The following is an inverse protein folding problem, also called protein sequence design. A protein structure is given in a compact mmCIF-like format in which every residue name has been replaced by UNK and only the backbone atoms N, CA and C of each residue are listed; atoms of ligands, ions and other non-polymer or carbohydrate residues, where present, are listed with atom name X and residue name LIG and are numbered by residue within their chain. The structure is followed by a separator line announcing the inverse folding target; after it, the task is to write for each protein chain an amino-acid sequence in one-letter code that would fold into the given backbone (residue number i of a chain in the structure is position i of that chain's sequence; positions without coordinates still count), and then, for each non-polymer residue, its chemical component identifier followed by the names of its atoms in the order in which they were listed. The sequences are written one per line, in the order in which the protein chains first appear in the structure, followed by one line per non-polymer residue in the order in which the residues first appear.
data_IF_127931369396
#
_entry.id   IF_127931369396
#
_cell.length_a   1.000
_cell.length_b   1.000
_cell.length_c   1.000
_cell.angle_alpha   90.00
_cell.angle_beta   90.00
_cell.angle_gamma   90.00
#
_symmetry.space_group_name_H-M   'P 1'
#
loop_
_entity.id
_entity.type
_entity.pdbx_description
1 polymer ?
#
# COMPACT_ATOMS: atom_id res chain seq x y z
N UNK A 1 9.47 -3.03 16.68
CA UNK A 1 9.96 -4.29 15.49
C UNK A 1 8.38 -4.69 15.07
N UNK A 2 8.28 -5.12 13.85
CA UNK A 2 7.09 -5.60 13.56
C UNK A 2 7.05 -7.09 13.86
N UNK A 3 5.95 -7.74 14.03
CA UNK A 3 6.12 -9.59 14.44
C UNK A 3 6.75 -9.88 13.81
N UNK A 4 7.46 -11.20 14.04
CA UNK A 4 8.36 -11.66 13.06
C UNK A 4 9.30 -11.02 12.19
N UNK A 5 9.56 -9.96 12.18
CA UNK A 5 11.16 -9.92 11.70
C UNK A 5 12.55 -9.84 12.47
N UNK A 6 12.54 -10.68 13.56
CA UNK A 6 13.68 -11.35 13.59
C UNK A 6 13.80 -12.88 13.30
N UNK A 7 13.29 -13.52 12.41
CA UNK A 7 12.77 -14.84 11.44
C UNK A 7 12.82 -14.28 10.50
N UNK A 8 12.63 -13.23 9.92
CA UNK A 8 12.85 -12.92 8.45
C UNK A 8 14.16 -12.58 8.53
N UNK A 9 15.22 -11.37 9.29
CA UNK A 9 16.75 -11.54 9.12
C UNK A 9 17.10 -12.75 9.34
N UNK A 10 16.94 -13.60 10.00
CA UNK A 10 17.09 -14.67 9.81
C UNK A 10 17.01 -15.86 9.07
N UNK A 11 16.51 -15.72 7.74
CA UNK A 11 15.79 -16.28 6.48
C UNK A 11 15.09 -17.50 6.72
N UNK A 12 14.12 -17.59 8.35
CA UNK A 12 13.73 -18.85 8.96
C UNK A 12 12.31 -18.72 8.53
N UNK A 13 12.00 -17.38 7.95
CA UNK A 13 10.30 -17.44 7.37
C UNK A 13 10.38 -17.12 5.82
N UNK A 14 9.33 -17.79 4.93
CA UNK A 14 9.03 -18.29 3.76
C UNK A 14 7.73 -17.87 3.52
N UNK A 15 7.26 -17.79 2.31
CA UNK A 15 6.27 -17.21 2.05
C UNK A 15 5.84 -18.85 1.60
N UNK A 16 4.74 -19.41 1.75
CA UNK A 16 3.78 -21.09 1.18
C UNK A 16 4.03 -20.56 -0.26
N UNK A 17 4.03 -22.01 -0.69
CA UNK A 17 3.37 -22.04 -2.17
C UNK A 17 1.79 -20.72 -2.74
N UNK A 18 0.90 -21.58 -1.65
CA UNK A 18 -0.25 -20.89 -2.08
C UNK A 18 -0.34 -19.32 -1.18
N UNK A 19 0.61 -18.81 -0.78
CA UNK A 19 0.91 -17.02 -0.66
C UNK A 19 1.62 -16.49 -1.97
N UNK A 20 2.57 -16.84 -2.55
CA UNK A 20 3.36 -17.08 -3.16
C UNK A 20 2.13 -16.87 -4.96
N UNK A 21 1.27 -18.17 -5.02
CA UNK A 21 0.26 -18.11 -5.77
C UNK A 21 -0.81 -17.30 -6.05
N UNK A 22 -1.23 -16.74 -4.40
CA UNK A 22 -1.67 -15.52 -4.35
C UNK A 22 -1.27 -14.24 -4.48
N UNK A 23 -0.08 -14.00 -4.58
CA UNK A 23 0.90 -12.34 -4.60
C UNK A 23 0.59 -12.62 -5.90
N UNK A 24 1.63 -13.70 -6.85
CA UNK A 24 1.53 -13.34 -8.47
C UNK A 24 -0.03 -13.27 -9.04
N UNK A 25 -1.30 -13.66 -8.50
CA UNK A 25 -2.27 -13.65 -8.91
C UNK A 25 -3.11 -12.35 -8.98
N UNK A 26 -2.56 -12.09 -7.66
CA UNK A 26 -3.53 -10.65 -7.13
C UNK A 26 -2.37 -9.58 -8.11
N UNK A 27 -0.92 -9.70 -7.85
CA UNK A 27 -0.60 -8.66 -9.22
C UNK A 27 -0.61 -8.54 -10.71
N UNK A 28 -0.61 -9.91 -10.93
CA UNK A 28 -1.20 -9.98 -11.97
C UNK A 28 -2.30 -9.59 -12.58
N UNK A 29 -3.76 -9.49 -12.09
CA UNK A 29 -4.83 -9.51 -11.79
C UNK A 29 -4.56 -7.72 -11.88
N UNK A 30 -4.21 -7.02 -10.87
CA UNK A 30 -3.87 -5.98 -11.01
C UNK A 30 -3.45 -4.93 -12.33
N UNK A 31 -2.20 -6.05 -12.49
CA UNK A 31 -1.46 -5.07 -13.55
C UNK A 31 -2.73 -5.25 -15.30
N UNK A 32 -3.09 -6.23 -14.92
CA UNK A 32 -4.08 -6.09 -16.60
C UNK A 32 -4.96 -5.75 -16.55
N UNK A 33 -5.86 -5.67 -15.18
CA UNK A 33 -6.74 -4.40 -14.47
C UNK A 33 -6.81 -3.68 -15.20
N UNK A 34 -4.97 -2.69 -14.85
CA UNK A 34 -4.77 -1.34 -14.96
C UNK A 34 -4.14 -1.11 -16.73
N UNK A 35 -3.99 -2.19 -17.28
CA UNK A 35 -3.83 -2.21 -18.59
C UNK A 35 -4.86 -2.30 -19.62
N UNK A 36 -6.15 -2.92 -18.70
CA UNK A 36 -7.48 -2.50 -19.76
C UNK A 36 -7.82 -1.54 -20.19
N UNK A 37 -7.71 -0.49 -18.93
CA UNK A 37 -7.99 1.01 -18.88
C UNK A 37 -6.61 1.87 -19.73
N UNK A 38 -5.63 0.97 -20.19
CA UNK A 38 -4.67 1.91 -20.60
C UNK A 38 -3.52 2.66 -20.19
N UNK A 39 -3.33 1.58 -18.59
CA UNK A 39 -2.72 2.56 -17.52
C UNK A 39 -1.19 1.26 -17.64
N UNK A 40 -0.37 1.74 -17.59
CA UNK A 40 1.24 0.89 -16.89
C UNK A 40 0.91 0.87 -15.54
N UNK A 41 1.55 -0.19 -14.68
CA UNK A 41 1.58 -0.99 -13.52
C UNK A 41 3.35 -0.78 -13.23
N UNK A 42 3.43 -0.16 -11.94
CA UNK A 42 4.72 -0.46 -11.90
C UNK A 42 5.01 -1.31 -10.16
N UNK A 43 5.45 -2.45 -9.92
CA UNK A 43 5.79 -2.71 -8.46
C UNK A 43 7.12 -2.01 -8.37
N UNK A 44 7.11 -1.41 -6.68
CA UNK A 44 8.62 -1.12 -6.30
C UNK A 44 8.83 -1.86 -5.13
N UNK A 45 9.86 -2.32 -4.96
CA UNK A 45 10.66 -2.95 -3.61
C UNK A 45 11.66 -1.62 -2.88
N UNK A 46 11.16 -1.32 -1.91
CA UNK A 46 12.45 -0.30 -0.93
C UNK A 46 13.01 -1.24 -0.07
N UNK A 47 14.44 -1.21 -0.09
CA UNK A 47 15.07 -2.24 1.11
C UNK A 47 14.75 -1.75 2.38
N UNK A 48 14.92 -3.08 3.02
CA UNK A 48 15.27 -3.17 5.04
C UNK A 48 16.67 -2.62 5.30
N UNK A 49 16.63 -1.99 5.88
CA UNK A 49 17.98 -1.15 6.51
C UNK A 49 18.73 -2.16 6.82
N UNK A 50 18.25 -3.26 7.46
CA UNK A 50 19.13 -4.54 8.07
C UNK A 50 19.77 -5.44 6.49
N UNK A 51 18.95 -5.38 5.21
CA UNK A 51 19.39 -5.91 3.94
C UNK A 51 20.50 -4.95 3.66
N UNK A 52 20.68 -3.52 3.84
CA UNK A 52 21.54 -2.78 3.38
C UNK A 52 22.88 -2.63 4.55
N UNK A 53 22.64 -2.81 5.83
CA UNK A 53 23.57 -2.80 7.00
C UNK A 53 23.38 -3.97 7.65
N UNK A 54 23.49 -4.97 6.91
CA UNK A 54 23.64 -6.56 7.86
C UNK A 54 25.15 -6.58 8.89
N UNK A 55 26.08 -5.73 8.50
CA UNK A 55 27.48 -5.64 9.58
C UNK A 55 27.19 -4.91 10.73
N UNK A 56 25.87 -4.08 10.73
CA UNK A 56 25.40 -3.61 12.13
C UNK A 56 24.45 -4.78 12.99
N UNK A 57 24.01 -5.57 12.41
CA UNK A 57 23.30 -6.71 13.48
C UNK A 57 23.91 -7.49 14.43
N UNK A 58 23.10 -7.10 15.50
CA UNK A 58 24.19 -8.29 16.21
C UNK A 58 24.29 -9.53 16.34
N UNK A 59 25.27 -10.21 16.70
CA UNK A 59 26.08 -11.38 16.68
C UNK A 59 24.37 -12.50 16.30
N UNK A 60 23.39 -12.48 17.05
CA UNK A 60 22.56 -13.64 17.26
C UNK A 60 21.64 -12.80 16.14
N UNK A 61 21.60 -11.76 15.47
CA UNK A 61 20.93 -11.75 14.30
C UNK A 61 22.11 -11.67 12.87
N UNK A 62 22.95 -12.12 13.08
CA UNK A 62 24.00 -11.74 11.92
C UNK A 62 24.37 -13.67 11.34
N UNK A 63 25.07 -14.14 10.19
CA UNK A 63 25.29 -14.69 9.83
C UNK A 63 24.70 -15.78 9.18
N UNK A 64 23.43 -15.23 8.90
CA UNK A 64 21.92 -16.05 7.99
C UNK A 64 22.50 -15.74 6.50
N UNK A 65 22.47 -17.00 5.82
CA UNK A 65 22.79 -17.03 4.35
C UNK A 65 21.52 -17.79 3.83
N UNK A 66 21.13 -17.42 2.30
CA UNK A 66 20.49 -18.07 2.05
C UNK A 66 19.54 -16.73 1.40
N UNK A 67 17.84 -17.52 0.86
CA UNK A 67 17.24 -16.70 0.26
C UNK A 67 16.26 -16.06 1.39
N UNK A 68 15.85 -14.97 1.29
CA UNK A 68 15.10 -13.88 2.00
C UNK A 68 13.65 -14.88 1.70
N UNK A 69 12.84 -14.18 2.08
CA UNK A 69 11.05 -14.20 2.05
C UNK A 69 11.10 -13.11 0.57
N UNK A 70 11.10 -12.24 0.29
CA UNK A 70 10.97 -11.61 -0.46
C UNK A 70 12.04 -11.76 -1.78
N UNK A 71 13.05 -12.29 -1.72
CA UNK A 71 13.40 -13.13 -2.87
C UNK A 71 13.04 -14.83 -3.17
N UNK A 72 12.13 -15.34 -2.63
CA UNK A 72 11.14 -16.36 -3.01
C UNK A 72 10.00 -15.43 -3.80
N UNK A 73 9.59 -14.38 -3.68
CA UNK A 73 8.70 -13.80 -3.64
C UNK A 73 9.10 -13.14 -5.27
N UNK A 74 9.81 -12.53 -5.29
CA UNK A 74 10.65 -12.18 -6.64
C UNK A 74 10.69 -13.09 -8.04
N UNK A 75 11.05 -14.27 -7.20
CA UNK A 75 11.10 -15.54 -8.20
C UNK A 75 10.26 -16.03 -8.37
N UNK A 76 9.15 -16.22 -7.90
CA UNK A 76 8.07 -17.08 -8.16
C UNK A 76 7.36 -15.49 -8.81
N UNK A 77 6.87 -14.27 -8.80
CA UNK A 77 6.59 -13.22 -9.92
C UNK A 77 7.46 -13.39 -11.06
N UNK A 78 8.63 -13.28 -11.19
CA UNK A 78 9.56 -13.57 -12.67
C UNK A 78 8.65 -14.85 -13.12
N UNK A 79 8.38 -15.40 -12.91
CA UNK A 79 8.52 -17.46 -13.62
C UNK A 79 6.92 -17.02 -13.62
N UNK A 80 6.54 -16.30 -13.08
CA UNK A 80 4.63 -16.47 -13.21
C UNK A 80 3.76 -15.22 -13.49
N UNK A 81 4.57 -14.08 -13.46
CA UNK A 81 3.72 -12.88 -14.21
C UNK A 81 4.52 -12.06 -14.80
N UNK A 82 4.03 -11.12 -15.76
CA UNK A 82 4.68 -10.27 -16.38
C UNK A 82 4.73 -8.77 -16.05
N UNK A 83 4.39 -8.92 -14.55
CA UNK A 83 4.42 -7.20 -13.49
C UNK A 83 5.88 -6.65 -13.90
N UNK A 84 5.81 -5.57 -14.01
CA UNK A 84 7.35 -4.70 -13.97
C UNK A 84 7.55 -4.22 -12.69
N UNK A 85 8.68 -5.19 -11.94
CA UNK A 85 9.16 -5.05 -10.64
C UNK A 85 10.47 -4.36 -10.69
N UNK A 86 10.56 -3.81 -9.37
CA UNK A 86 11.69 -2.25 -10.22
C UNK A 86 12.05 -2.69 -8.26
N UNK A 87 13.49 -3.96 -7.71
CA UNK A 87 13.94 -4.08 -6.71
C UNK A 87 15.12 -2.98 -6.55
N UNK A 88 15.07 -1.79 -5.71
CA UNK A 88 15.46 -1.07 -5.33
C UNK A 88 16.92 -1.36 -4.64
N UNK A 89 16.89 -2.39 -3.95
CA UNK A 89 18.08 -3.09 -3.04
C UNK A 89 19.63 -2.72 -3.33
N UNK A 90 19.65 -3.64 -4.33
CA UNK A 90 21.21 -3.47 -4.67
C UNK A 90 21.89 -2.03 -5.34
N UNK A 91 20.99 -1.21 -5.81
CA UNK A 91 21.12 0.47 -6.09
C UNK A 91 21.41 1.28 -4.87
N UNK A 92 20.55 0.95 -3.73
CA UNK A 92 20.85 1.66 -2.28
C UNK A 92 22.11 0.84 -1.66
N UNK A 93 22.34 -0.57 -2.00
CA UNK A 93 23.53 -1.00 -1.39
C UNK A 93 24.53 -0.37 -2.21
N UNK A 94 24.47 -0.48 -3.64
CA UNK A 94 25.58 0.70 -4.02
C UNK A 94 26.22 1.58 -3.62
N UNK A 95 25.45 2.42 -3.24
CA UNK A 95 25.27 3.92 -2.76
C UNK A 95 25.54 4.17 -1.94
N UNK A 96 25.80 2.93 -0.91
CA UNK A 96 26.62 3.05 0.63
C UNK A 96 27.80 3.43 0.09
N UNK A 97 28.29 2.43 -0.57
CA UNK A 97 29.74 2.54 -0.76
C UNK A 97 30.29 4.22 -1.07
N UNK A 98 29.26 5.06 -1.38
CA UNK A 98 29.25 7.00 -1.28
C UNK A 98 29.55 7.43 -0.16
N UNK A 99 28.54 6.98 0.34
CA UNK A 99 27.76 7.72 1.22
C UNK A 99 26.49 6.87 1.70
N UNK A 100 26.32 7.52 3.37
CA UNK A 100 25.34 6.91 4.39
C UNK A 100 24.01 6.87 3.81
N UNK A 101 23.27 5.67 3.67
CA UNK A 101 22.14 6.12 2.81
C UNK A 101 20.99 5.47 3.87
N UNK A 102 21.20 5.12 5.15
CA UNK A 102 20.26 4.87 5.75
C UNK A 102 20.42 5.81 7.65
N UNK A 103 19.23 6.84 7.62
CA UNK A 103 19.61 7.09 9.06
C UNK A 103 19.94 5.99 10.37
N UNK A 104 20.79 6.63 11.04
CA UNK A 104 21.58 6.06 12.00
C UNK A 104 20.91 5.53 13.34
N UNK A 105 19.60 6.72 13.48
CA UNK A 105 18.16 7.00 14.48
C UNK A 105 17.31 6.77 13.98
N UNK A 106 16.72 6.17 13.21
CA UNK A 106 15.60 6.01 12.30
C UNK A 106 15.86 4.11 11.51
N UNK A 107 14.44 3.91 10.87
CA UNK A 107 14.56 2.66 10.18
C UNK A 107 14.62 3.36 8.90
N UNK A 108 14.15 4.31 8.28
CA UNK A 108 14.58 4.14 7.20
C UNK A 108 15.75 5.16 6.38
N UNK A 109 15.67 5.22 5.32
CA UNK A 109 16.36 5.45 4.25
C UNK A 109 16.70 7.30 4.42
N UNK A 110 18.07 7.77 4.53
CA UNK A 110 17.97 8.96 4.29
C UNK A 110 17.89 9.60 2.76
N UNK A 111 18.20 11.34 2.43
CA UNK A 111 18.29 11.41 1.34
C UNK A 111 19.04 10.64 -0.02
N UNK A 112 20.09 10.57 0.42
CA UNK A 112 21.29 9.54 -0.39
C UNK A 112 20.66 8.27 -0.81
N UNK A 113 19.89 7.73 0.24
CA UNK A 113 19.27 5.78 -0.34
C UNK A 113 18.39 6.58 -1.04
N UNK A 114 17.14 7.10 -0.75
CA UNK A 114 15.97 7.27 -1.55
C UNK A 114 16.46 7.91 -3.13
N UNK A 115 17.56 8.77 -3.52
CA UNK A 115 17.92 9.25 -4.28
C UNK A 115 18.41 8.22 -5.74
N UNK A 116 19.40 7.42 -5.15
CA UNK A 116 19.77 6.15 -5.86
C UNK A 116 18.40 5.43 -6.18
N UNK A 117 17.34 5.17 -5.40
CA UNK A 117 16.46 4.30 -5.45
C UNK A 117 15.60 4.91 -6.49
N UNK A 118 15.36 6.18 -6.85
CA UNK A 118 14.42 7.52 -7.10
C UNK A 118 15.52 7.30 -8.74
N UNK A 119 16.54 7.58 -9.35
CA UNK A 119 17.01 6.96 -9.83
C UNK A 119 16.64 5.61 -11.16
N UNK A 120 16.88 4.80 -10.21
CA UNK A 120 16.52 3.30 -11.21
C UNK A 120 15.15 3.72 -11.35
N UNK A 121 13.75 3.77 -10.23
CA UNK A 121 12.84 4.12 -10.58
C UNK A 121 12.79 4.45 -11.65
N UNK A 122 12.61 5.95 -12.08
CA UNK A 122 12.12 6.79 -12.83
C UNK A 122 13.06 6.53 -14.27
N UNK A 123 14.71 5.71 -14.12
CA UNK A 123 15.18 5.35 -15.59
C UNK A 123 14.43 3.89 -16.05
N UNK A 124 13.71 3.34 -15.18
CA UNK A 124 13.04 1.84 -15.75
C UNK A 124 11.81 2.32 -16.30
N UNK A 125 11.22 3.71 -15.86
CA UNK A 125 9.39 3.75 -15.90
C UNK A 125 10.38 4.58 -17.34
N UNK A 126 10.99 5.59 -17.78
CA UNK A 126 11.46 5.97 -18.93
C UNK A 126 11.44 5.41 -20.33
N UNK A 127 11.94 3.81 -20.00
CA UNK A 127 11.79 2.90 -20.74
C UNK A 127 10.67 2.68 -21.65
N UNK A 128 10.17 2.97 -20.81
CA UNK A 128 8.04 2.96 -21.31
C UNK A 128 7.49 4.14 -21.47
N UNK A 129 7.92 5.21 -20.86
CA UNK A 129 7.64 6.95 -20.88
C UNK A 129 8.75 7.42 -21.03
N UNK A 130 8.83 7.62 -22.44
CA UNK A 130 10.58 8.41 -22.86
C UNK A 130 10.22 9.91 -22.17
N UNK A 131 8.68 10.18 -21.92
CA UNK A 131 8.84 11.74 -22.00
C UNK A 131 9.16 12.12 -20.03
N UNK A 132 9.09 11.00 -19.38
CA UNK A 132 9.10 11.69 -18.03
C UNK A 132 10.20 12.20 -17.71
N UNK A 133 9.96 13.45 -16.74
CA UNK A 133 11.73 13.69 -16.31
C UNK A 133 12.47 13.47 -15.68
N UNK A 134 13.62 12.94 -15.72
CA UNK A 134 14.37 12.55 -15.30
C UNK A 134 15.39 13.64 -14.19
N UNK A 135 15.53 13.40 -13.00
CA UNK A 135 15.84 14.63 -12.28
C UNK A 135 17.21 14.46 -11.97
N UNK A 136 18.16 15.00 -12.37
CA UNK A 136 19.73 14.57 -11.97
C UNK A 136 20.46 14.97 -10.52
N UNK A 137 21.01 14.64 -10.00
CA UNK A 137 21.73 15.56 -9.00
C UNK A 137 21.77 16.51 -8.77
N UNK A 138 22.61 17.11 -10.03
CA UNK A 138 23.36 18.46 -10.05
C UNK A 138 21.58 19.31 -10.46
N UNK A 139 20.95 18.76 -10.60
CA UNK A 139 19.64 19.43 -10.45
C UNK A 139 18.85 20.00 -9.39
N UNK A 140 19.50 19.62 -8.20
CA UNK A 140 18.76 19.44 -6.86
C UNK A 140 19.80 20.26 -6.20
N UNK A 141 19.61 20.93 -4.81
CA UNK A 141 19.92 21.35 -4.01
C UNK A 141 20.18 20.29 -2.66
N UNK A 142 21.18 20.04 -2.25
CA UNK A 142 21.27 19.04 -1.07
C UNK A 142 21.43 20.04 0.21
N UNK A 143 19.99 19.46 0.82
CA UNK A 143 19.96 20.17 2.22
C UNK A 143 20.40 19.21 3.44
N UNK A 144 21.83 19.92 4.22
CA UNK A 144 21.73 18.83 5.28
C UNK A 144 21.42 19.56 6.81
N UNK A 145 20.80 18.67 7.52
CA UNK A 145 20.25 19.26 9.01
C UNK A 145 21.47 18.33 9.87
N UNK A 146 22.63 18.35 10.60
CA UNK A 146 22.93 17.75 11.35
C UNK A 146 22.65 17.73 12.67
N UNK A 147 21.29 18.10 12.73
CA UNK A 147 20.63 18.22 14.25
C UNK A 147 19.44 17.42 14.12
N UNK A 148 19.05 16.59 13.11
CA UNK A 148 17.82 16.47 13.23
C UNK A 148 17.63 15.01 14.58
N UNK A 149 16.18 15.09 14.80
CA UNK A 149 16.27 14.12 15.78
C UNK A 149 14.65 13.31 16.14
N UNK A 150 14.49 12.94 14.80
CA UNK A 150 12.55 12.62 14.62
C UNK A 150 12.94 11.04 14.39
N UNK A 151 14.00 10.49 14.58
CA UNK A 151 14.34 9.26 14.44
C UNK A 151 13.41 8.14 15.57
N UNK A 152 12.39 7.21 14.55
CA UNK A 152 11.64 6.91 15.27
C UNK A 152 12.35 5.11 15.78
N UNK A 153 13.84 4.69 15.54
CA UNK A 153 14.35 3.83 16.28
C UNK A 153 14.36 4.66 17.77
N UNK A 154 14.95 6.14 17.62
CA UNK A 154 15.45 6.81 19.05
C UNK A 154 14.26 7.16 20.03
N UNK A 155 12.85 7.08 19.02
CA UNK A 155 11.51 6.80 19.91
C UNK A 155 11.32 5.69 20.81
N UNK A 156 12.08 4.78 19.99
CA UNK A 156 11.22 3.46 20.66
C UNK A 156 12.23 3.04 21.84
N UNK A 157 13.66 3.54 22.04
CA UNK A 157 14.55 3.16 23.20
C UNK A 157 14.40 4.93 24.62
N UNK A 158 13.16 6.11 23.81
CA UNK A 158 12.83 6.84 24.62
C UNK A 158 14.09 7.84 24.33
N UNK A 159 14.65 7.96 23.53
CA UNK A 159 16.03 8.65 23.39
C UNK A 159 15.78 9.71 22.28
N UNK A 160 14.80 9.93 21.83
CA UNK A 160 14.26 11.29 20.75
C UNK A 160 15.27 12.01 20.61
N UNK A 161 15.29 13.07 22.41
CA UNK A 161 15.45 14.00 22.74
C UNK A 161 17.05 14.28 22.77
N UNK A 162 17.54 13.30 22.50
CA UNK A 162 19.19 12.99 22.77
C UNK A 162 19.85 12.27 22.28
N UNK A 163 19.39 11.87 21.15
CA UNK A 163 20.30 11.23 20.03
C UNK A 163 20.13 11.96 18.28
N UNK A 164 21.33 12.75 18.26
CA UNK A 164 21.23 13.54 16.98
C UNK A 164 22.10 12.72 16.02
N UNK A 165 20.79 12.60 14.73
CA UNK A 165 21.33 12.33 13.43
C UNK A 165 21.58 13.66 12.27
N UNK A 166 21.93 13.43 11.02
CA UNK A 166 21.80 13.90 9.99
C UNK A 166 20.71 13.80 9.15
N UNK A 167 19.90 14.33 8.64
CA UNK A 167 19.06 14.23 7.28
C UNK A 167 19.64 14.83 6.29
N UNK A 168 19.30 14.04 5.00
CA UNK A 168 19.49 14.71 3.73
C UNK A 168 18.43 15.01 3.30
N UNK A 169 18.11 16.04 2.15
CA UNK A 169 17.34 16.14 1.73
C UNK A 169 17.59 16.68 0.20
N UNK A 170 17.12 16.02 -0.99
CA UNK A 170 17.54 16.92 -2.34
C UNK A 170 16.24 17.59 -2.37
N UNK A 171 16.17 19.01 -2.83
CA UNK A 171 15.38 19.66 -3.34
C UNK A 171 15.57 19.79 -4.83
N UNK A 172 14.76 20.01 -5.72
CA UNK A 172 14.79 20.26 -6.71
C UNK A 172 14.62 21.58 -7.31
N UNK A 173 15.89 21.70 -7.75
CA UNK A 173 15.71 23.86 -8.15
C UNK A 173 14.85 23.83 -9.30
N UNK A 174 14.55 25.28 -8.96
CA UNK A 174 13.71 25.45 -9.62
C UNK A 174 12.03 25.02 -9.94
N UNK A 175 12.02 24.43 -9.09
CA UNK A 175 10.90 23.12 -8.84
C UNK A 175 9.41 23.90 -9.02
N UNK A 176 8.67 24.30 -10.08
CA UNK A 176 7.11 24.60 -9.63
C UNK A 176 6.02 24.01 -9.49
N UNK A 177 6.15 23.01 -8.52
CA UNK A 177 4.97 22.56 -7.97
C UNK A 177 4.38 22.77 -6.79
N UNK A 178 2.91 22.70 -7.42
CA UNK A 178 1.87 22.80 -6.56
C UNK A 178 0.91 21.96 -5.93
N UNK A 179 1.14 22.13 -4.43
CA UNK A 179 -0.16 21.16 -3.84
C UNK A 179 -1.43 21.77 -4.06
N UNK A 180 -2.16 20.48 -4.26
CA UNK A 180 -3.53 20.85 -5.03
C UNK A 180 -4.61 20.14 -3.34
N UNK A 181 -5.78 20.87 -3.16
CA UNK A 181 -6.50 19.80 -2.11
C UNK A 181 -6.94 18.43 -2.75
N UNK A 182 -6.69 17.38 -1.48
CA UNK A 182 -7.06 16.32 -1.97
C UNK A 182 -8.94 16.26 -2.72
N UNK A 183 -9.58 15.56 -3.43
CA UNK A 183 -11.01 15.06 -3.47
C UNK A 183 -11.21 14.17 -2.22
N UNK A 184 -10.08 13.13 -2.23
CA UNK A 184 -10.22 11.69 -1.56
C UNK A 184 -10.58 12.16 0.43
N UNK A 185 -11.08 11.00 0.78
CA UNK A 185 -10.99 10.94 2.03
C UNK A 185 -9.82 10.73 2.25
N UNK A 186 -9.23 11.18 3.59
CA UNK A 186 -7.90 10.26 3.54
C UNK A 186 -8.04 8.87 4.26
N UNK A 187 -7.19 7.94 3.94
CA UNK A 187 -6.96 6.48 3.78
C UNK A 187 -6.73 6.56 5.74
N UNK A 188 -6.33 7.30 6.53
CA UNK A 188 -6.06 7.49 7.32
C UNK A 188 -5.71 8.36 8.55
N UNK A 189 -6.51 8.59 9.92
CA UNK A 189 -6.37 9.41 10.96
C UNK A 189 -4.85 10.25 11.09
N UNK A 190 -3.83 8.93 10.48
CA UNK A 190 -2.69 9.59 11.05
C UNK A 190 -2.17 11.11 9.82
N UNK A 191 -1.75 12.40 10.44
CA UNK A 191 -1.23 13.25 10.02
C UNK A 191 -0.18 13.46 9.36
N UNK A 192 0.63 11.69 9.50
CA UNK A 192 1.50 11.77 8.41
C UNK A 192 1.52 10.96 7.36
N UNK A 193 0.50 10.34 7.07
CA UNK A 193 -0.49 9.86 6.28
C UNK A 193 -1.11 10.16 5.19
N UNK A 194 -1.08 11.67 4.53
CA UNK A 194 -1.96 12.18 4.03
C UNK A 194 -2.07 11.59 2.72
N UNK A 195 -3.44 12.15 1.72
CA UNK A 195 -3.09 11.77 0.20
C UNK A 195 -2.83 12.95 -0.14
N UNK A 196 -1.56 12.94 -0.95
CA UNK A 196 -0.93 14.23 -1.60
C UNK A 196 -0.97 14.35 -2.79
N UNK A 197 -2.07 15.47 -3.38
CA UNK A 197 -1.96 15.84 -4.80
C UNK A 197 -1.26 16.71 -5.35
N UNK A 198 0.03 16.80 -6.21
CA UNK A 198 0.86 17.86 -6.63
C UNK A 198 0.83 17.82 -7.99
N UNK A 199 1.22 19.04 -8.34
CA UNK A 199 0.86 19.22 -9.96
C UNK A 199 2.56 20.01 -10.33
N UNK A 200 2.15 19.47 -11.40
CA UNK A 200 4.05 20.62 -12.03
C UNK A 200 3.43 21.34 -13.39
N UNK A 201 2.87 22.67 -13.19
CA UNK A 201 2.57 23.50 -13.94
C UNK A 201 3.52 24.12 -15.22
N UNK A 202 4.93 23.87 -14.81
CA UNK A 202 5.58 24.27 -15.89
C UNK A 202 5.87 22.82 -16.85
N UNK A 203 5.65 21.99 -16.30
CA UNK A 203 5.53 20.68 -17.45
C UNK A 203 4.10 20.07 -17.51
N UNK A 204 3.17 20.42 -18.22
CA UNK A 204 1.99 19.47 -18.73
C UNK A 204 2.09 18.76 -20.00
N UNK A 205 3.14 18.39 -20.38
CA UNK A 205 3.52 17.43 -21.26
C UNK A 205 3.99 15.83 -20.53
N UNK A 206 4.45 16.39 -19.20
CA UNK A 206 4.65 15.08 -18.71
C UNK A 206 3.56 14.43 -18.28
N UNK A 207 3.97 12.92 -18.75
CA UNK A 207 2.83 12.19 -17.94
C UNK A 207 2.31 12.43 -16.64
N UNK A 208 1.14 11.34 -16.64
CA UNK A 208 0.48 11.62 -15.08
C UNK A 208 0.68 10.33 -13.90
N UNK A 209 0.99 10.44 -12.49
CA UNK A 209 0.94 8.96 -12.11
C UNK A 209 -0.44 9.42 -10.43
N UNK A 210 -0.52 8.13 -10.16
CA UNK A 210 -0.82 7.55 -8.92
C UNK A 210 0.66 6.66 -8.30
N UNK A 211 0.21 7.09 -7.26
CA UNK A 211 1.36 6.55 -6.24
C UNK A 211 0.68 5.57 -4.93
N UNK A 212 0.87 4.55 -4.83
CA UNK A 212 -0.04 3.86 -3.77
C UNK A 212 1.44 3.91 -2.73
N UNK A 213 1.57 3.92 -1.66
CA UNK A 213 3.23 3.93 -1.13
C UNK A 213 2.78 3.66 0.56
N UNK A 214 3.90 3.25 1.14
CA UNK A 214 4.04 3.38 2.62
C UNK A 214 5.06 4.54 2.73
N UNK A 215 6.05 4.28 3.67
CA UNK A 215 6.13 5.81 4.90
C UNK A 215 8.09 5.71 3.88
N UNK A 216 8.37 4.92 3.17
CA UNK A 216 9.39 4.69 2.39
C UNK A 216 9.58 5.89 1.50
N UNK A 217 8.24 6.11 0.85
CA UNK A 217 7.98 6.94 -0.54
C UNK A 217 8.70 8.90 0.34
N UNK A 218 8.25 8.76 1.41
CA UNK A 218 8.45 10.37 1.99
C UNK A 218 9.52 10.93 1.05
N UNK A 219 10.66 10.29 0.98
CA UNK A 219 12.07 11.09 0.45
C UNK A 219 12.48 10.72 -0.75
N UNK A 220 10.93 10.24 -1.76
CA UNK A 220 10.94 10.24 -2.76
C UNK A 220 9.94 11.58 -3.49
N UNK A 221 9.31 11.72 -2.56
CA UNK A 221 8.32 13.02 -3.07
C UNK A 221 8.95 14.15 -4.04
N UNK A 222 10.13 14.99 -3.61
CA UNK A 222 10.44 15.85 -4.31
C UNK A 222 11.03 16.11 -5.68
N UNK A 223 11.30 14.83 -5.91
CA UNK A 223 12.02 14.28 -7.27
C UNK A 223 11.12 13.42 -7.95
N UNK A 224 9.81 12.78 -7.25
CA UNK A 224 9.18 12.12 -8.33
C UNK A 224 7.44 12.65 -8.36
N UNK A 225 7.71 13.79 -7.84
CA UNK A 225 6.93 14.69 -8.28
C UNK A 225 7.16 15.36 -8.88
N UNK A 226 8.38 16.30 -9.25
CA UNK A 226 8.82 16.39 -10.70
C UNK A 226 9.14 16.27 -11.79
N UNK A 227 9.41 14.67 -11.50
CA UNK A 227 8.75 14.08 -12.44
C UNK A 227 7.62 14.16 -13.64
N UNK A 228 6.86 13.90 -12.76
CA UNK A 228 5.35 14.29 -13.57
C UNK A 228 4.42 15.72 -13.73
N UNK A 229 3.41 15.72 -14.52
CA UNK A 229 2.76 17.15 -14.79
C UNK A 229 1.81 16.87 -13.48
N UNK A 230 1.28 15.94 -13.19
CA UNK A 230 0.37 15.48 -11.90
C UNK A 230 0.37 14.16 -11.19
N UNK A 231 1.18 14.20 -10.41
CA UNK A 231 1.04 12.83 -9.07
C UNK A 231 0.23 12.94 -8.02
N UNK A 232 -0.48 11.36 -7.60
CA UNK A 232 -1.52 11.80 -5.98
C UNK A 232 -0.59 10.54 -5.69
N UNK A 233 -0.37 11.01 -4.34
CA UNK A 233 0.36 10.04 -3.07
C UNK A 233 -0.81 9.19 -2.53
N UNK A 234 -0.58 8.15 -2.62
CA UNK A 234 -1.85 7.45 -1.33
C UNK A 234 -1.35 6.71 -0.37
N UNK A 235 -1.43 6.50 0.86
CA UNK A 235 -0.98 5.83 1.57
C UNK A 235 -1.66 4.94 1.50
N UNK A 236 -1.61 3.30 1.22
CA UNK A 236 -2.35 2.20 0.71
C UNK A 236 -1.37 1.29 0.27
N UNK A 237 -1.56 -0.31 0.87
CA UNK A 237 -1.48 -1.50 0.73
C UNK A 237 -2.15 -2.24 -0.35
N UNK A 238 -2.97 -1.46 -1.29
CA UNK A 238 -3.33 -2.00 -2.53
C UNK A 238 -3.45 -0.59 -3.46
N UNK A 239 -3.71 -1.12 -4.64
CA UNK A 239 -4.26 -0.32 -5.75
C UNK A 239 -5.82 0.04 -5.51
N UNK A 240 -5.95 1.62 -4.74
CA UNK A 240 -7.31 1.56 -4.99
C UNK A 240 -8.12 2.64 -6.58
N UNK A 241 -9.20 1.52 -7.31
CA UNK A 241 -9.87 1.89 -7.97
C UNK A 241 -10.21 2.98 -8.04
N UNK A 242 -11.04 3.10 -6.72
CA UNK A 242 -11.87 4.29 -7.15
C UNK A 242 -10.68 5.61 -7.31
N UNK A 243 -9.57 5.75 -7.02
CA UNK A 243 -8.60 6.45 -7.23
C UNK A 243 -8.13 6.90 -8.22
N UNK A 244 -7.93 5.41 -8.77
CA UNK A 244 -7.32 5.35 -10.15
C UNK A 244 -8.00 5.98 -11.85
N UNK A 245 -9.53 5.34 -11.27
CA UNK A 245 -10.62 5.92 -12.13
C UNK A 245 -10.73 7.46 -12.03
N UNK A 246 -10.52 8.02 -11.06
CA UNK A 246 -10.92 9.22 -10.62
C UNK A 246 -9.55 10.08 -11.38
N UNK A 247 -8.35 9.80 -11.01
CA UNK A 247 -7.31 10.56 -11.75
C UNK A 247 -7.05 10.03 -12.82
N UNK A 248 -7.55 9.04 -13.77
CA UNK A 248 -7.26 8.74 -15.06
C UNK A 248 -5.63 8.77 -15.36
N UNK A 249 -4.63 8.07 -14.43
CA UNK A 249 -3.40 8.42 -14.67
C UNK A 249 -2.66 7.77 -16.13
N UNK A 250 -1.54 8.09 -16.14
CA UNK A 250 -0.42 7.64 -17.20
C UNK A 250 -0.39 5.84 -16.77
N UNK A 251 0.83 6.32 -15.65
CA UNK A 251 0.58 4.76 -14.65
C UNK A 251 0.48 4.72 -13.54
N UNK A 252 0.69 3.49 -12.92
CA UNK A 252 0.07 3.45 -11.19
C UNK A 252 1.73 2.97 -10.79
N UNK A 253 1.86 3.38 -9.92
CA UNK A 253 3.33 3.05 -8.77
C UNK A 253 2.98 2.60 -7.65
N UNK A 254 3.21 1.21 -6.88
CA UNK A 254 2.21 0.74 -6.12
C UNK A 254 3.97 0.40 -5.05
N UNK A 255 4.19 0.82 -3.78
CA UNK A 255 5.56 1.05 -3.49
C UNK A 255 5.46 0.02 -2.24
N UNK A 256 6.46 -0.87 -2.27
CA UNK A 256 6.43 -1.54 -0.30
C UNK A 256 8.10 -1.24 -0.20
N UNK A 257 8.40 -0.89 1.28
CA UNK A 257 9.32 -1.48 1.62
C UNK A 257 9.22 -3.28 2.08
N UNK A 258 10.47 -3.90 1.93
CA UNK A 258 11.00 -4.98 1.74
C UNK A 258 10.35 -5.95 2.96
N UNK A 259 10.11 -5.52 4.32
CA UNK A 259 9.13 -6.04 5.26
C UNK A 259 7.65 -6.31 5.14
N UNK A 260 7.55 -5.46 4.01
CA UNK A 260 5.83 -5.15 3.68
C UNK A 260 5.15 -5.95 2.61
N UNK A 261 6.35 -6.34 2.22
CA UNK A 261 6.05 -7.39 0.33
C UNK A 261 4.98 -8.35 0.61
N UNK A 262 4.88 -9.07 1.76
CA UNK A 262 3.60 -9.83 1.78
C UNK A 262 1.99 -9.15 1.83
N UNK A 263 1.99 -7.73 1.65
CA UNK A 263 1.10 -6.82 1.14
C UNK A 263 0.81 -7.14 -0.33
N UNK A 264 1.60 -7.40 -1.14
CA UNK A 264 1.54 -7.83 -2.56
C UNK A 264 0.18 -8.66 -2.65
N UNK A 265 -0.10 -9.83 -1.83
CA UNK A 265 -1.35 -10.35 -2.06
C UNK A 265 -2.50 -9.36 -2.06
N UNK A 266 -2.31 -8.19 -1.26
CA UNK A 266 -3.76 -7.43 -1.74
C UNK A 266 -3.71 -6.97 -3.56
N UNK A 267 -3.21 -6.60 -4.08
CA UNK A 267 -3.33 -6.55 -5.40
C UNK A 267 -3.99 -5.00 -5.58
N UNK A 268 -4.88 -5.18 -6.21
CA UNK A 268 -6.17 -3.89 -6.47
C UNK A 268 -7.79 -4.26 -6.12
N UNK A 269 -8.02 -3.46 -5.32
CA UNK A 269 -9.45 -3.52 -4.83
C UNK A 269 -10.14 -3.27 -6.11
N UNK A 270 -11.23 -4.38 -5.98
CA UNK A 270 -12.27 -4.98 -6.89
C UNK A 270 -12.15 -4.49 -8.31
N UNK A 271 -12.13 -5.21 -8.96
CA UNK A 271 -12.14 -4.61 -10.80
C UNK A 271 -13.32 -5.48 -11.30
N UNK A 272 -14.32 -4.99 -12.08
CA UNK A 272 -15.36 -5.19 -12.42
C UNK A 272 -15.69 -6.65 -12.63
N UNK A 273 -14.75 -7.55 -12.64
CA UNK A 273 -15.88 -9.04 -12.84
C UNK A 273 -16.18 -9.30 -11.82
N UNK A 274 -16.28 -9.42 -10.45
CA UNK A 274 -16.72 -10.13 -9.51
C UNK A 274 -17.80 -8.95 -8.59
N UNK A 275 -17.58 -7.79 -8.87
CA UNK A 275 -18.46 -6.68 -8.36
C UNK A 275 -19.81 -6.67 -9.65
N UNK A 276 -19.15 -7.11 -10.74
CA UNK A 276 -20.64 -6.64 -11.68
C UNK A 276 -21.46 -7.58 -11.69
N UNK A 277 -21.54 -8.90 -10.88
CA UNK A 277 -22.42 -9.85 -9.90
C UNK A 277 -23.00 -9.12 -9.19
N UNK A 278 -22.63 -8.55 -8.24
CA UNK A 278 -22.94 -7.44 -7.03
C UNK A 278 -23.39 -6.00 -7.24
N UNK A 279 -22.81 -5.27 -8.31
CA UNK A 279 -23.02 -3.85 -8.69
C UNK A 279 -24.29 -3.82 -9.41
N UNK A 280 -24.33 -4.41 -10.90
CA UNK A 280 -25.72 -5.03 -11.27
C UNK A 280 -26.82 -4.94 -10.54
N UNK A 281 -27.15 -4.84 -9.26
CA UNK A 281 -28.07 -4.55 -8.55
C UNK A 281 -28.83 -6.01 -8.68
N UNK A 282 -28.14 -7.14 -9.00
CA UNK A 282 -29.12 -8.12 -9.60
C UNK A 282 -28.65 -9.31 -8.27
N UNK A 283 -27.87 -9.11 -7.59
CA UNK A 283 -27.55 -9.98 -6.27
C UNK A 283 -28.22 -9.11 -5.22
N UNK A 284 -28.74 -9.74 -4.29
CA UNK A 284 -29.55 -9.41 -2.95
C UNK A 284 -28.70 -9.63 -2.36
N UNK A 285 -28.76 -9.29 -0.53
CA UNK A 285 -28.11 -9.35 0.25
C UNK A 285 -28.30 -11.15 0.39
N UNK A 286 -27.25 -12.22 1.04
CA UNK A 286 -27.69 -13.25 1.01
C UNK A 286 -28.47 -13.54 2.50
N UNK A 287 -29.39 -14.74 2.41
CA UNK A 287 -30.78 -14.85 3.29
C UNK A 287 -29.72 -15.11 4.67
N UNK A 288 -28.51 -15.56 4.70
CA UNK A 288 -28.16 -16.02 5.75
C UNK A 288 -27.29 -15.41 6.57
N UNK A 289 -27.62 -14.80 7.81
CA UNK A 289 -27.07 -13.72 8.84
C UNK A 289 -25.96 -14.89 9.36
N UNK A 290 -25.07 -14.70 9.31
CA UNK A 290 -23.88 -15.08 9.57
C UNK A 290 -23.04 -14.91 11.14
N UNK A 291 -22.39 -16.16 11.58
CA UNK A 291 -21.63 -15.61 13.01
C UNK A 291 -20.40 -14.95 12.34
N UNK A 292 -20.74 -13.95 12.06
CA UNK A 292 -19.23 -13.42 11.13
C UNK A 292 -18.44 -12.22 12.57
N UNK A 293 -17.58 -12.36 12.85
CA UNK A 293 -16.94 -11.62 13.83
C UNK A 293 -16.18 -10.42 12.84
N UNK A 294 -16.76 -9.12 13.28
CA UNK A 294 -16.17 -8.33 12.01
C UNK A 294 -16.03 -6.46 13.61
N UNK A 295 -15.33 -5.34 12.71
CA UNK A 295 -14.79 -4.18 13.57
C UNK A 295 -14.40 -3.60 12.30
N UNK A 296 -15.05 -2.05 12.01
CA UNK A 296 -14.54 -1.02 11.53
C UNK A 296 -14.09 -0.12 12.53
N UNK A 297 -12.25 -0.32 11.98
CA UNK A 297 -11.74 0.63 12.39
C UNK A 297 -11.35 1.76 12.49
N UNK A 298 -11.27 2.39 10.91
CA UNK A 298 -11.90 3.87 10.58
C UNK A 298 -13.59 4.05 9.89
N UNK A 299 -13.40 5.29 9.76
CA UNK A 299 -14.50 5.38 8.39
C UNK A 299 -14.40 7.29 8.26
N UNK A 300 -14.52 7.56 7.24
CA UNK A 300 -14.05 9.29 6.63
C UNK A 300 -15.30 9.40 5.66
N UNK A 301 -16.17 9.93 6.06
CA UNK A 301 -17.17 10.58 5.03
C UNK A 301 -17.00 12.17 5.03
N UNK A 302 -16.17 12.64 5.05
CA UNK A 302 -15.60 14.44 4.79
C UNK A 302 -15.55 14.49 3.53
N UNK A 303 -15.41 13.99 2.58
CA UNK A 303 -15.14 14.29 1.16
C UNK A 303 -16.21 13.11 0.24
N UNK A 304 -16.27 13.66 -0.94
CA UNK A 304 -17.01 12.80 -1.84
C UNK A 304 -17.00 11.42 -2.12
N UNK A 305 -15.72 11.06 -2.50
CA UNK A 305 -15.34 9.83 -2.25
C UNK A 305 -15.19 9.53 -0.66
N UNK A 306 -16.43 8.91 0.03
CA UNK A 306 -15.85 8.39 1.20
C UNK A 306 -15.30 7.01 1.84
N UNK A 307 -14.34 6.97 2.94
CA UNK A 307 -13.33 5.37 2.64
C UNK A 307 -13.90 4.68 4.00
N UNK A 308 -14.12 3.49 4.16
CA UNK A 308 -14.26 2.59 5.73
C UNK A 308 -13.34 1.42 5.50
N UNK A 309 -12.13 1.25 7.00
CA UNK A 309 -11.48 0.35 6.95
C UNK A 309 -11.74 -0.82 8.11
N UNK A 310 -11.76 -1.91 8.14
CA UNK A 310 -11.64 -2.79 9.21
C UNK A 310 -11.22 -4.06 8.80
N UNK A 311 -11.97 -5.13 9.62
CA UNK A 311 -11.74 -6.43 9.33
C UNK A 311 -13.41 -7.01 9.83
N UNK A 312 -13.34 -8.21 8.90
CA UNK A 312 -14.55 -9.46 9.27
C UNK A 312 -14.00 -11.07 9.23
N UNK A 313 -14.55 -11.96 9.93
CA UNK A 313 -13.98 -13.31 9.62
C UNK A 313 -14.92 -14.15 9.75
N UNK A 314 -15.88 -15.04 9.16
CA UNK A 314 -16.05 -16.62 9.93
C UNK A 314 -15.48 -17.23 10.84
N UNK A 315 -15.61 -17.57 11.98
CA UNK A 315 -15.11 -18.03 13.03
C UNK A 315 -14.93 -19.35 12.43
N UNK A 316 -16.10 -20.12 11.28
CA UNK A 316 -15.97 -21.70 11.44
C UNK A 316 -15.22 -21.50 9.68
N UNK A 317 -15.04 -20.45 8.83
CA UNK A 317 -14.58 -20.45 7.49
C UNK A 317 -13.24 -20.31 7.39
N UNK A 318 -12.77 -19.92 6.66
CA UNK A 318 -11.03 -20.06 6.57
C UNK A 318 -10.78 -18.79 5.17
N UNK A 319 -10.25 -17.40 5.94
CA UNK A 319 -9.78 -16.26 5.40
C UNK A 319 -9.14 -16.23 3.90
N UNK A 320 -8.49 -17.71 4.12
CA UNK A 320 -7.80 -17.36 2.60
C UNK A 320 -8.33 -17.71 1.62
N UNK A 321 -10.19 -18.20 1.28
CA UNK A 321 -10.82 -18.41 0.84
C UNK A 321 -12.16 -17.89 0.34
N UNK A 322 -12.53 -16.92 1.42
CA UNK A 322 -13.62 -16.25 1.50
C UNK A 322 -13.28 -14.95 0.80
N UNK A 323 -14.00 -14.04 0.04
CA UNK A 323 -13.82 -12.32 -0.37
C UNK A 323 -15.16 -12.08 0.66
N UNK A 324 -14.40 -10.48 0.86
CA UNK A 324 -15.37 -9.75 1.68
C UNK A 324 -15.94 -8.88 0.64
N UNK A 325 -17.05 -8.36 0.92
CA UNK A 325 -18.19 -7.28 0.16
C UNK A 325 -18.67 -6.57 1.15
N UNK A 326 -18.68 -5.12 1.13
CA UNK A 326 -19.04 -4.12 2.11
C UNK A 326 -20.26 -3.55 0.89
N UNK A 327 -21.28 -3.97 1.79
CA UNK A 327 -22.60 -2.93 1.22
C UNK A 327 -23.22 -1.81 2.17
N UNK A 328 -23.39 -0.86 1.28
CA UNK A 328 -24.52 0.17 2.09
C UNK A 328 -26.09 0.14 2.17
N UNK A 329 -26.93 -0.18 3.07
CA UNK A 329 -28.02 -0.22 2.62
C UNK A 329 -28.87 0.31 3.78
N UNK A 330 -29.93 1.16 3.05
CA UNK A 330 -30.88 2.15 3.36
C UNK A 330 -32.63 1.81 2.79
N UNK A 331 -33.11 0.75 3.52
CA UNK A 331 -34.69 0.42 2.64
C UNK A 331 -34.44 -0.73 2.42
N UNK A 332 -34.41 -0.70 1.12
CA UNK A 332 -34.80 -1.45 -0.17
C UNK A 332 -33.44 -0.91 -0.80
N UNK A 333 -32.95 0.36 -0.93
CA UNK A 333 -31.87 0.10 -1.49
C UNK A 333 -30.36 -0.18 -1.04
N UNK A 334 -29.77 -0.81 -1.78
CA UNK A 334 -28.41 -1.61 -1.58
C UNK A 334 -27.23 -1.06 -2.71
N UNK A 335 -26.30 -0.15 -1.99
CA UNK A 335 -25.02 0.35 -2.80
C UNK A 335 -23.70 -0.09 -2.52
N UNK A 336 -23.35 -0.99 -3.24
CA UNK A 336 -21.89 -1.68 -2.89
C UNK A 336 -20.80 -1.18 -2.80
N UNK A 337 -19.76 -1.07 -2.00
CA UNK A 337 -18.81 -0.18 -2.03
C UNK A 337 -17.86 -1.33 -3.02
N UNK A 338 -16.70 -0.39 -3.50
CA UNK A 338 -15.73 -0.88 -4.11
C UNK A 338 -14.36 -1.13 -2.84
N UNK A 339 -14.44 -3.03 -2.65
CA UNK A 339 -13.63 -3.40 -1.56
C UNK A 339 -12.69 -4.06 -1.75
N UNK A 340 -11.35 -3.65 -1.08
CA UNK A 340 -10.04 -5.04 -1.36
C UNK A 340 -10.06 -5.35 0.34
N UNK A 341 -9.44 -6.72 0.42
CA UNK A 341 -8.94 -7.36 1.21
C UNK A 341 -7.55 -6.58 1.56
N UNK A 342 -7.54 -6.62 2.89
CA UNK A 342 -6.44 -6.39 3.89
C UNK A 342 -5.75 -7.16 4.61
N UNK A 343 -4.54 -7.25 4.50
CA UNK A 343 -4.17 -8.10 5.43
C UNK A 343 -3.88 -7.70 7.62
N UNK A 344 -4.16 -8.43 7.89
CA UNK A 344 -4.83 -8.37 9.39
C UNK A 344 -3.76 -9.85 10.47
N UNK A 345 -2.35 -9.86 10.28
CA UNK A 345 -1.90 -10.92 10.98
C UNK A 345 -2.18 -10.50 12.41
N UNK A 346 -2.44 -9.15 13.15
CA UNK A 346 -2.97 -8.48 14.47
C UNK A 346 -4.16 -9.43 14.68
N UNK A 347 -5.28 -9.62 13.80
CA UNK A 347 -6.91 -10.46 14.28
C UNK A 347 -6.20 -11.65 14.43
N UNK A 348 -5.15 -12.29 13.17
CA UNK A 348 -5.13 -13.63 13.77
C UNK A 348 -4.58 -13.68 15.24
N UNK A 349 -3.82 -12.78 15.49
CA UNK A 349 -3.19 -12.73 17.11
C UNK A 349 -4.18 -12.92 18.14
N UNK A 350 -5.11 -11.81 17.91
CA UNK A 350 -6.28 -11.28 18.65
C UNK A 350 -6.87 -12.79 19.06
N UNK A 351 -7.14 -13.27 18.23
CA UNK A 351 -7.92 -14.92 18.05
C UNK A 351 -7.76 -15.91 18.07
N UNK A 352 -6.33 -16.14 17.82
CA UNK A 352 -5.66 -17.39 18.21
C UNK A 352 -6.34 -18.31 19.55
N UNK A 353 -6.56 -17.75 20.07
CA UNK A 353 -7.17 -19.17 21.08
C UNK A 353 -8.69 -19.53 20.64
N UNK A 354 -9.61 -18.92 19.96
CA UNK A 354 -10.80 -19.32 19.38
C UNK A 354 -11.10 -19.65 18.08
N UNK A 355 -9.68 -19.37 17.13
CA UNK A 355 -9.59 -19.88 15.99
C UNK A 355 -9.47 -21.56 15.63
N UNK A 356 -8.44 -21.92 17.15
CA UNK A 356 -8.45 -23.94 16.98
C UNK A 356 -7.13 -23.77 16.19
N UNK A 357 -6.12 -22.23 15.68
CA UNK A 357 -5.27 -23.10 14.60
C UNK A 357 -5.38 -22.55 12.72
N UNK A 358 -6.93 -22.08 12.85
CA UNK A 358 -7.39 -21.35 11.53
C UNK A 358 -6.49 -19.77 11.44
N UNK A 359 -6.03 -19.60 10.25
CA UNK A 359 -5.59 -18.57 9.66
C UNK A 359 -6.44 -17.70 9.06
N UNK A 360 -6.50 -15.99 10.16
CA UNK A 360 -7.48 -15.00 9.56
C UNK A 360 -6.68 -14.21 9.45
N UNK A 361 -5.19 -14.36 8.52
CA UNK A 361 -5.08 -12.97 8.36
C UNK A 361 -5.25 -12.09 7.09
N UNK A 362 -6.08 -12.61 6.52
CA UNK A 362 -6.86 -12.01 5.38
C UNK A 362 -8.10 -11.07 5.97
N UNK A 363 -8.95 -11.35 7.03
CA UNK A 363 -9.72 -10.76 7.50
C UNK A 363 -9.91 -9.11 7.33
N UNK A 364 -8.98 -8.60 7.16
CA UNK A 364 -9.27 -6.79 6.83
C UNK A 364 -9.86 -6.61 5.19
N UNK A 365 -10.35 -5.55 5.39
CA UNK A 365 -10.89 -4.90 3.92
C UNK A 365 -10.89 -3.53 4.15
N UNK A 366 -10.74 -2.51 2.87
CA UNK A 366 -10.63 -1.52 2.84
C UNK A 366 -11.80 -1.37 1.65
N UNK A 367 -12.58 -0.50 1.93
CA UNK A 367 -13.52 -0.14 0.94
C UNK A 367 -13.81 1.60 0.94
N UNK A 368 -14.07 1.73 -0.15
CA UNK A 368 -14.90 3.27 -0.93
C UNK A 368 -15.84 2.92 -1.16
N UNK A 369 -16.26 4.45 -1.60
CA UNK A 369 -18.15 4.62 -2.00
C UNK A 369 -18.28 6.36 -2.56
N UNK A 370 -19.29 6.52 -3.34
CA UNK A 370 -19.38 7.99 -3.52
C UNK A 370 -20.70 8.78 -2.92
N UNK A 371 -20.39 9.81 -2.11
CA UNK A 371 -21.02 10.07 -1.42
C UNK A 371 -22.56 10.96 -2.65
N UNK A 372 -22.22 10.95 -4.14
CA UNK A 372 -22.99 11.52 -4.95
C UNK A 372 -24.09 9.83 -5.22
N UNK A 373 -23.55 8.80 -4.57
CA UNK A 373 -24.89 7.29 -5.14
C UNK A 373 -25.70 7.49 -4.18
N UNK A 374 -25.06 7.84 -2.90
CA UNK A 374 -26.60 8.00 -2.11
C UNK A 374 -27.31 8.77 -1.63
N UNK A 375 -28.58 8.52 -1.90
CA UNK A 375 -29.53 9.35 -1.19
C UNK A 375 -29.83 9.84 0.23
N UNK A 376 -30.60 11.20 0.43
CA UNK A 376 -30.78 11.37 2.01
C UNK A 376 -30.95 10.33 2.94
N UNK A 377 -30.32 9.92 3.66
CA UNK A 377 -30.83 8.97 4.76
C UNK A 377 -29.96 8.26 5.70
N UNK A 378 -29.97 7.33 6.48
CA UNK A 378 -29.23 6.48 7.15
C UNK A 378 -28.80 5.10 6.65
N UNK A 379 -27.66 4.91 6.22
CA UNK A 379 -27.16 3.79 5.41
C UNK A 379 -26.60 2.60 6.49
N UNK A 380 -27.21 1.79 6.40
CA UNK A 380 -26.37 0.82 7.11
C UNK A 380 -25.13 -0.20 6.58
N UNK A 381 -24.21 -0.22 6.89
CA UNK A 381 -22.58 -0.79 6.88
C UNK A 381 -23.34 -2.34 6.78
N UNK A 382 -23.18 -2.71 6.03
CA UNK A 382 -23.08 -4.42 5.78
C UNK A 382 -21.34 -5.16 5.47
N UNK A 383 -21.18 -6.29 5.81
CA UNK A 383 -20.07 -6.90 5.32
C UNK A 383 -20.84 -8.12 4.81
N UNK A 384 -20.53 -8.67 3.73
CA UNK A 384 -20.89 -10.17 3.15
C UNK A 384 -19.13 -10.89 2.57
N UNK A 385 -19.57 -12.19 3.49
CA UNK A 385 -18.38 -13.06 3.18
C UNK A 385 -19.16 -14.07 2.49
N UNK A 386 -18.14 -13.98 1.55
CA UNK A 386 -18.60 -15.71 0.50
C UNK A 386 -17.07 -16.10 0.45
N UNK A 387 -17.48 -17.66 0.21
CA UNK A 387 -16.45 -19.07 0.56
C UNK A 387 -15.83 -19.50 -0.83
N UNK A 388 -16.76 -18.29 -2.06
CA UNK A 388 -16.11 -18.61 -3.54
C UNK A 388 -16.98 -19.98 -3.97
N UNK A 389 -18.06 -21.03 -2.77
CA UNK A 389 -17.97 -22.04 -3.57
C UNK A 389 -19.90 -21.97 -2.97
N UNK A 390 -20.43 -21.04 -3.10
CA UNK A 390 -21.81 -20.35 -3.71
C UNK A 390 -22.68 -20.36 -1.69
N UNK A 391 -21.34 -20.47 -0.61
CA UNK A 391 -22.08 -20.03 0.33
C UNK A 391 -21.30 -18.91 1.09
N UNK A 392 -22.57 -17.77 0.94
CA UNK A 392 -22.22 -16.44 1.24
C UNK A 392 -23.18 -15.92 2.59
N UNK A 393 -22.68 -15.21 3.29
CA UNK A 393 -22.97 -14.69 4.75
C UNK A 393 -22.81 -13.68 4.93
N UNK A 394 -24.01 -12.87 5.68
CA UNK A 394 -24.15 -11.20 6.04
C UNK A 394 -23.96 -11.10 7.28
N UNK A 395 -23.31 -9.91 7.82
CA UNK A 395 -23.23 -9.34 9.17
C UNK A 395 -23.53 -7.82 9.10
N UNK A 396 -24.03 -6.64 10.10
CA UNK A 396 -24.16 -5.74 10.00
C UNK A 396 -23.01 -5.32 11.03
N UNK A 397 -22.13 -3.79 10.42
CA UNK A 397 -21.80 -3.81 11.00
C UNK A 397 -22.14 -2.67 11.74
N UNK A 398 -21.46 -2.42 12.58
CA UNK A 398 -22.05 -1.32 14.16
C UNK A 398 -21.71 0.46 13.76
N UNK A 399 -21.64 0.92 12.32
CA UNK A 399 -21.48 2.14 11.77
C UNK A 399 -22.44 2.39 10.51
N UNK A 400 -23.02 3.66 10.92
CA UNK A 400 -23.71 4.32 10.04
C UNK A 400 -23.13 5.17 8.67
N UNK A 401 -23.55 5.27 7.59
CA UNK A 401 -23.15 6.37 7.02
C UNK A 401 -24.69 7.51 6.69
N UNK A 402 -24.48 8.69 7.55
CA UNK A 402 -25.19 9.25 7.13
C UNK A 402 -25.13 10.60 6.32
N UNK A 403 -26.09 10.61 5.24
CA UNK A 403 -26.35 11.51 4.01
C UNK A 403 -27.60 12.63 4.78
N UNK A 404 -27.20 13.86 4.07
CA UNK A 404 -27.84 15.30 4.91
C UNK A 404 -28.76 15.51 3.40
#
# INVERSE_FOLDING_TARGET
MYDGSREDIRREIHFSPQELERICSAQQQAKDDLAAMGIDYYLVICPDKHTVYPEFLPESLSGYTGPSRLDGMLEAMAENTDVKVIDTRQTVIDEKQNHRVFFKTDTHWNGYGAFAAYEQIIGRIGEDHPSVRQIAREDCDVLIDENWREGDMAGFIGQADTLVDTDVTFQVKDSSLVRLESPYAETSDDPDRPILCMENPAHPELPTAVVFRDSFCKKLYPMLADSFSKVTFVWSTSVMYSIVENEQPDLVIMEYVERYSGYAANGMDAPEAKLADYESGNLPLPEHKGLIRSNVDGMDTSREICTLAGWAFDPDGDCLKGDKHIALVCGEDIVWCETASVLRPDVTAAYADSLGGKNVDYAGFSASFRKSDLHPGKWQVIVVIDDGAGNAAYTELDKRVRID
#
